data_IF_689952052631
#
_entry.id   IF_689952052631
#
_cell.length_a   1.000
_cell.length_b   1.000
_cell.length_c   1.000
_cell.angle_alpha   90.00
_cell.angle_beta   90.00
_cell.angle_gamma   90.00
#
_symmetry.space_group_name_H-M   'P 1'
#
loop_
_entity.id
_entity.type
_entity.pdbx_description
1 polymer ?
#
# COMPACT_ATOMS: atom_id res chain seq x y z
N UNK A 1 -2.10 -22.42 -9.25
CA UNK A 1 -2.10 -23.40 -8.58
C UNK A 1 -1.56 -23.12 -6.98
N UNK A 2 -0.40 -22.33 -6.69
CA UNK A 2 -0.30 -22.22 -5.00
C UNK A 2 -0.83 -21.81 -4.54
N UNK A 3 -2.41 -20.80 -5.09
CA UNK A 3 -3.16 -20.65 -3.96
C UNK A 3 -4.05 -21.58 -3.20
N UNK A 4 -4.26 -22.75 -3.96
CA UNK A 4 -5.50 -23.98 -4.32
C UNK A 4 -4.40 -24.96 -3.60
N UNK A 5 -2.97 -24.73 -3.62
CA UNK A 5 -2.29 -26.17 -2.71
C UNK A 5 -1.90 -25.38 -0.91
N UNK A 6 -2.47 -24.46 -0.67
CA UNK A 6 -2.25 -24.12 0.48
C UNK A 6 -4.02 -24.31 1.27
N UNK A 7 -5.17 -25.30 0.68
CA UNK A 7 -5.69 -25.69 0.95
C UNK A 7 -5.57 -27.10 1.60
N UNK A 8 -4.24 -27.58 0.78
CA UNK A 8 -4.05 -29.09 0.55
C UNK A 8 -2.91 -29.74 2.14
N UNK A 9 -2.20 -28.55 3.01
CA UNK A 9 -1.72 -28.87 3.98
C UNK A 9 -1.58 -27.66 4.62
N UNK A 10 -1.35 -27.85 6.18
CA UNK A 10 -1.15 -26.49 7.05
C UNK A 10 -0.27 -26.74 7.88
N UNK A 11 0.96 -27.40 7.58
CA UNK A 11 2.23 -26.96 7.55
C UNK A 11 2.90 -25.45 7.40
N UNK A 12 3.45 -25.27 8.31
CA UNK A 12 3.62 -23.74 8.39
C UNK A 12 5.30 -23.70 7.64
N UNK A 13 5.99 -24.54 7.07
CA UNK A 13 7.36 -24.39 6.53
C UNK A 13 6.55 -24.41 5.02
N UNK A 14 5.70 -25.21 4.71
CA UNK A 14 4.89 -25.54 3.32
C UNK A 14 4.54 -24.19 3.18
N UNK A 15 3.30 -23.71 3.90
CA UNK A 15 2.95 -22.18 3.77
C UNK A 15 3.67 -21.34 3.49
N UNK A 16 5.07 -21.06 4.26
CA UNK A 16 5.50 -20.12 4.10
C UNK A 16 6.31 -20.06 2.10
N UNK A 17 6.61 -21.35 2.10
CA UNK A 17 7.50 -21.55 0.76
C UNK A 17 6.04 -21.21 -0.43
N UNK A 18 4.88 -21.65 -0.21
CA UNK A 18 3.68 -21.21 -1.52
C UNK A 18 3.60 -19.72 -1.45
N UNK A 19 4.01 -18.65 0.34
CA UNK A 19 3.79 -17.32 0.22
C UNK A 19 4.80 -16.90 -0.53
N UNK A 20 6.41 -17.45 -0.94
CA UNK A 20 7.69 -16.64 -1.11
C UNK A 20 6.94 -17.18 -2.70
N UNK A 21 6.65 -18.52 -3.42
CA UNK A 21 6.63 -18.18 -4.70
C UNK A 21 5.00 -17.65 -5.13
N UNK A 22 3.92 -17.57 -4.23
CA UNK A 22 2.76 -16.16 -4.75
C UNK A 22 3.73 -14.79 -4.96
N UNK A 23 4.54 -14.62 -3.87
CA UNK A 23 5.08 -13.41 -4.05
C UNK A 23 5.69 -13.05 -5.62
N UNK A 24 6.23 -13.69 -5.87
CA UNK A 24 7.65 -14.14 -7.04
C UNK A 24 6.57 -13.73 -7.80
N UNK A 25 5.18 -14.54 -7.97
CA UNK A 25 4.23 -14.52 -9.17
C UNK A 25 3.61 -13.07 -9.19
N UNK A 26 2.62 -13.13 -8.37
CA UNK A 26 2.40 -11.79 -8.28
C UNK A 26 3.65 -10.37 -8.51
N UNK A 27 4.49 -10.34 -7.88
CA UNK A 27 5.72 -9.21 -9.10
C UNK A 27 5.38 -9.15 -10.67
N UNK A 28 6.06 -10.62 -10.96
CA UNK A 28 6.27 -10.81 -12.53
C UNK A 28 4.51 -10.18 -13.01
N UNK A 29 3.49 -11.10 -12.52
CA UNK A 29 2.24 -10.38 -12.64
C UNK A 29 1.96 -9.09 -12.84
N UNK A 30 2.01 -8.32 -11.96
CA UNK A 30 1.69 -6.72 -11.76
C UNK A 30 3.27 -6.09 -12.79
N UNK A 31 3.82 -6.18 -12.58
CA UNK A 31 5.29 -5.72 -13.44
C UNK A 31 4.92 -6.04 -14.93
N UNK A 32 4.27 -7.05 -15.27
CA UNK A 32 3.73 -7.47 -16.89
C UNK A 32 2.78 -6.75 -17.42
N UNK A 33 1.59 -6.15 -16.28
CA UNK A 33 0.33 -5.57 -16.62
C UNK A 33 0.87 -4.66 -16.79
N UNK A 34 1.47 -3.86 -15.73
CA UNK A 34 2.04 -2.06 -15.88
C UNK A 34 2.66 -1.87 -17.18
N UNK A 35 3.78 -2.92 -17.58
CA UNK A 35 4.45 -2.54 -18.66
C UNK A 35 4.12 -2.67 -19.82
N UNK A 36 2.87 -3.62 -19.71
CA UNK A 36 1.62 -3.85 -21.20
C UNK A 36 0.90 -2.71 -21.34
N UNK A 37 0.31 -2.01 -20.31
CA UNK A 37 -0.44 -1.00 -20.05
C UNK A 37 0.55 0.77 -20.57
N UNK A 38 0.94 0.32 -20.59
CA UNK A 38 2.16 1.90 -20.54
C UNK A 38 2.67 1.41 -21.95
N UNK A 39 3.10 0.25 -22.73
CA UNK A 39 3.27 0.42 -23.92
C UNK A 39 1.86 0.46 -25.13
N UNK A 40 0.79 0.37 -24.59
CA UNK A 40 -0.33 -0.31 -25.16
C UNK A 40 -1.65 1.30 -25.05
N UNK A 41 -1.44 1.90 -23.91
CA UNK A 41 -2.51 2.84 -23.74
C UNK A 41 -1.52 4.02 -24.18
N UNK A 42 -2.24 5.07 -25.55
CA UNK A 42 -1.80 6.59 -26.09
C UNK A 42 -1.43 7.24 -24.89
N UNK A 43 -0.38 8.14 -24.86
CA UNK A 43 -0.29 9.36 -23.42
C UNK A 43 -1.05 9.89 -23.41
N UNK A 44 -1.69 10.40 -23.96
CA UNK A 44 -3.40 11.19 -23.35
C UNK A 44 -4.44 10.54 -22.86
N UNK A 45 -4.38 9.13 -22.60
CA UNK A 45 -5.00 8.70 -22.30
C UNK A 45 -4.53 7.54 -21.04
N UNK A 46 -3.02 7.49 -20.98
CA UNK A 46 -2.58 6.47 -20.01
C UNK A 46 -3.10 6.99 -18.85
N UNK A 47 -3.08 8.09 -18.17
CA UNK A 47 -2.86 8.82 -16.83
C UNK A 47 -4.53 8.45 -16.59
N UNK A 48 -5.22 8.17 -17.50
CA UNK A 48 -6.88 8.13 -16.75
C UNK A 48 -6.94 6.60 -16.75
N UNK A 49 -6.74 5.94 -17.56
CA UNK A 49 -6.15 4.41 -17.46
C UNK A 49 -5.73 3.87 -16.27
N UNK A 50 -4.41 4.43 -15.95
CA UNK A 50 -3.37 4.38 -14.95
C UNK A 50 -4.92 4.36 -13.38
N UNK A 51 -4.92 5.67 -13.61
CA UNK A 51 -5.85 5.76 -12.43
C UNK A 51 -7.57 4.83 -12.26
N UNK A 52 -7.99 4.39 -12.89
CA UNK A 52 -9.08 3.25 -13.06
C UNK A 52 -8.28 2.41 -12.57
N UNK A 53 -7.60 1.81 -13.16
CA UNK A 53 -6.63 0.41 -12.46
C UNK A 53 -6.43 0.57 -11.54
N UNK A 54 -5.56 1.40 -10.70
CA UNK A 54 -5.41 1.84 -9.18
C UNK A 54 -6.68 1.91 -8.50
N UNK A 55 -7.45 2.65 -8.94
CA UNK A 55 -9.08 2.42 -8.19
C UNK A 55 -9.45 1.31 -8.02
N UNK A 56 -9.79 0.14 -8.97
CA UNK A 56 -9.97 -0.59 -9.59
C UNK A 56 -9.26 -1.98 -8.41
N UNK A 57 -8.05 -1.74 -8.24
CA UNK A 57 -7.08 -2.59 -7.36
C UNK A 57 -7.91 -2.54 -6.01
N UNK A 58 -7.82 -0.69 -5.40
CA UNK A 58 -7.75 -0.70 -4.27
C UNK A 58 -9.36 -1.07 -3.86
N UNK A 59 -10.26 -1.00 -4.84
CA UNK A 59 -11.77 -1.45 -4.60
C UNK A 59 -12.03 -3.22 -4.18
N UNK A 60 -11.14 -3.45 -5.67
CA UNK A 60 -11.31 -5.25 -5.21
C UNK A 60 -10.28 -5.45 -3.73
N UNK A 61 -9.22 -4.64 -3.23
CA UNK A 61 -8.82 -5.22 -1.70
C UNK A 61 -9.72 -4.37 -0.50
N UNK A 62 -10.77 -3.94 -0.98
CA UNK A 62 -11.72 -3.79 -0.37
C UNK A 62 -13.38 -4.29 -0.16
N UNK A 63 -13.46 -5.07 -1.15
CA UNK A 63 -14.65 -6.14 -1.78
C UNK A 63 -14.28 -7.15 -1.33
N UNK A 64 -12.74 -7.39 -1.59
CA UNK A 64 -12.37 -9.21 -1.69
C UNK A 64 -12.67 -9.88 -0.35
N UNK A 65 -12.07 -9.44 1.30
CA UNK A 65 -12.75 -10.16 2.00
C UNK A 65 -13.82 -10.30 2.28
N UNK A 66 -15.21 -9.72 1.54
CA UNK A 66 -16.58 -10.08 1.75
C UNK A 66 -16.94 -11.51 1.37
N UNK A 67 -15.96 -12.02 -0.07
CA UNK A 67 -16.41 -13.27 -0.62
C UNK A 67 -15.96 -14.27 0.14
N UNK A 68 -15.07 -14.30 1.84
CA UNK A 68 -14.79 -15.52 2.44
C UNK A 68 -15.29 -14.78 3.95
N UNK A 69 -15.87 -13.90 3.80
CA UNK A 69 -16.69 -13.17 5.06
C UNK A 69 -17.92 -14.95 5.32
N UNK A 70 -17.68 -15.25 6.81
CA UNK A 70 -18.45 -15.94 6.77
C UNK A 70 -18.20 -17.95 6.65
N UNK A 71 -16.68 -17.89 5.96
CA UNK A 71 -15.99 -18.97 5.87
C UNK A 71 -15.21 -19.30 6.87
N UNK A 72 -15.40 -20.65 7.00
CA UNK A 72 -13.78 -21.02 8.03
C UNK A 72 -12.88 -21.23 7.10
N UNK A 73 -11.77 -21.03 7.79
CA UNK A 73 -10.32 -20.97 7.27
C UNK A 73 -10.04 -22.28 6.95
N UNK A 74 -10.38 -23.24 7.46
CA UNK A 74 -9.97 -24.82 7.07
C UNK A 74 -10.63 -25.38 6.48
N UNK A 75 -11.84 -24.88 5.59
CA UNK A 75 -12.53 -25.40 4.52
C UNK A 75 -12.15 -25.55 3.15
N UNK A 76 -11.15 -25.22 3.14
CA UNK A 76 -10.73 -24.74 1.13
C UNK A 76 -11.82 -23.82 0.56
N UNK A 77 -12.60 -23.76 0.85
CA UNK A 77 -13.80 -22.54 0.26
C UNK A 77 -13.07 -21.50 0.08
N UNK A 78 -12.43 -20.59 0.76
CA UNK A 78 -11.53 -19.29 0.91
C UNK A 78 -10.56 -19.42 -0.56
N UNK A 79 -9.99 -20.50 -0.51
CA UNK A 79 -9.36 -21.08 -1.62
C UNK A 79 -9.55 -21.21 -2.96
N UNK A 80 -10.48 -21.95 -3.48
CA UNK A 80 -11.28 -22.25 -4.26
C UNK A 80 -11.80 -20.56 -5.00
N UNK A 81 -12.64 -20.22 -4.09
CA UNK A 81 -13.29 -18.85 -4.59
C UNK A 81 -11.57 -17.68 -5.26
N UNK A 82 -10.71 -17.78 -4.16
CA UNK A 82 -9.51 -17.21 -4.49
C UNK A 82 -8.52 -17.89 -6.34
N UNK A 83 -8.63 -19.20 -6.31
CA UNK A 83 -8.58 -19.63 -7.30
C UNK A 83 -9.44 -19.69 -8.81
N UNK A 84 -10.54 -19.16 -8.43
CA UNK A 84 -11.59 -19.23 -9.26
C UNK A 84 -11.30 -17.89 -9.96
N UNK A 85 -11.33 -16.64 -9.22
CA UNK A 85 -11.02 -15.65 -9.43
C UNK A 85 -9.88 -15.32 -10.47
N UNK A 86 -8.88 -15.58 -9.81
CA UNK A 86 -6.84 -15.79 -10.84
C UNK A 86 -7.41 -17.00 -12.03
N UNK A 87 -8.35 -17.46 -12.32
CA UNK A 87 -8.67 -18.31 -13.22
C UNK A 87 -9.26 -17.48 -14.47
N UNK A 88 -10.35 -16.52 -13.90
CA UNK A 88 -11.14 -15.44 -14.60
C UNK A 88 -10.50 -14.70 -14.93
N UNK A 89 -9.17 -13.78 -14.28
CA UNK A 89 -8.84 -13.42 -14.43
C UNK A 89 -7.54 -13.20 -15.88
N UNK A 90 -7.29 -14.51 -15.86
CA UNK A 90 -6.60 -14.94 -17.19
C UNK A 90 -7.50 -14.81 -18.74
N UNK A 91 -8.71 -15.26 -18.75
CA UNK A 91 -9.31 -15.39 -19.54
C UNK A 91 -9.41 -14.03 -20.65
N UNK A 92 -9.22 -12.61 -20.09
CA UNK A 92 -9.29 -11.87 -20.99
C UNK A 92 -8.00 -11.90 -21.96
N UNK A 93 -7.15 -12.18 -20.69
CA UNK A 93 -5.50 -12.10 -21.19
C UNK A 93 -4.93 -12.63 -22.30
N UNK A 94 -5.97 -14.23 -22.54
CA UNK A 94 -5.75 -15.30 -23.55
C UNK A 94 -6.42 -14.75 -24.11
N UNK A 95 -7.66 -14.51 -24.67
CA UNK A 95 -7.97 -13.56 -25.16
C UNK A 95 -7.73 -12.42 -26.54
N UNK A 96 -6.75 -11.80 -25.90
CA UNK A 96 -6.10 -10.32 -26.47
C UNK A 96 -5.09 -11.21 -27.30
N UNK A 97 -5.06 -10.04 -28.30
CA UNK A 97 -4.49 -10.61 -29.58
C UNK A 97 -3.14 -9.40 -29.72
N UNK A 98 -3.09 -8.20 -28.46
CA UNK A 98 -1.81 -7.32 -28.53
C UNK A 98 -0.48 -8.06 -28.18
N UNK A 99 0.53 -7.49 -28.70
CA UNK A 99 1.76 -7.96 -28.85
C UNK A 99 2.26 -7.69 -26.87
N UNK A 100 2.81 -9.04 -26.94
CA UNK A 100 3.41 -9.08 -25.39
C UNK A 100 4.33 -7.44 -25.14
N UNK A 101 4.60 -7.39 -24.46
CA UNK A 101 5.36 -5.94 -23.45
C UNK A 101 6.64 -6.37 -23.30
N UNK A 102 7.32 -5.14 -24.07
CA UNK A 102 9.03 -5.47 -24.19
C UNK A 102 9.58 -5.38 -22.35
N UNK A 103 10.62 -6.22 -21.98
CA UNK A 103 11.14 -6.56 -20.75
C UNK A 103 11.49 -5.08 -20.34
N UNK A 104 11.01 -4.70 -19.32
CA UNK A 104 11.96 -3.58 -18.67
C UNK A 104 13.40 -3.32 -18.60
N UNK A 105 14.23 -2.78 -19.18
CA UNK A 105 15.70 -2.44 -18.99
C UNK A 105 15.75 -1.64 -18.59
N UNK A 106 15.45 -1.89 -16.78
CA UNK A 106 15.46 -0.98 -15.59
C UNK A 106 16.46 -1.25 -14.52
N UNK A 107 17.56 -0.97 -14.14
CA UNK A 107 18.65 -0.82 -13.70
C UNK A 107 17.88 -0.06 -12.28
N UNK A 108 17.67 -0.83 -10.91
CA UNK A 108 17.16 0.02 -9.80
C UNK A 108 18.46 0.47 -9.16
N UNK A 109 17.92 1.91 -8.42
CA UNK A 109 19.00 2.84 -7.82
C UNK A 109 19.00 2.06 -6.85
N UNK A 110 20.63 2.44 -5.61
CA UNK A 110 21.19 1.82 -5.01
C UNK A 110 20.13 2.69 -3.73
N UNK A 111 19.50 1.98 -2.63
CA UNK A 111 19.17 2.68 -1.66
C UNK A 111 19.90 4.00 -0.89
N UNK A 112 21.49 3.92 -0.18
CA UNK A 112 22.23 4.66 -0.76
C UNK A 112 22.14 6.09 -1.21
N UNK A 113 21.83 5.69 -2.30
CA UNK A 113 22.02 6.52 -3.64
C UNK A 113 20.35 7.58 -3.08
N UNK A 114 19.02 6.79 -2.82
CA UNK A 114 18.06 6.69 -2.96
C UNK A 114 17.75 8.27 -1.26
N UNK A 115 18.48 7.42 -0.56
CA UNK A 115 18.82 8.11 0.59
C UNK A 115 19.11 9.82 0.62
N UNK A 116 19.79 9.89 -0.56
CA UNK A 116 21.00 11.34 -0.48
C UNK A 116 19.68 12.27 -1.36
N UNK A 117 19.28 11.31 -2.08
CA UNK A 117 17.95 12.42 -3.19
C UNK A 117 17.21 12.38 -2.15
N UNK A 118 15.93 11.71 -1.49
CA UNK A 118 14.94 12.16 -0.61
C UNK A 118 15.15 11.19 0.85
N UNK A 119 15.77 11.40 1.81
CA UNK A 119 15.97 10.86 2.50
C UNK A 119 14.26 10.79 3.78
N UNK A 120 13.26 11.75 3.57
CA UNK A 120 12.48 11.93 4.22
C UNK A 120 11.25 11.29 3.46
N UNK A 121 11.09 10.74 2.14
CA UNK A 121 10.59 10.11 1.18
C UNK A 121 11.13 8.54 1.35
N UNK A 122 11.85 8.01 2.19
CA UNK A 122 12.91 6.71 1.94
C UNK A 122 12.31 5.86 2.96
N UNK A 123 12.12 7.33 4.52
CA UNK A 123 11.58 6.47 5.36
C UNK A 123 10.42 6.47 5.62
N UNK A 124 9.84 7.66 4.87
CA UNK A 124 8.48 7.54 4.89
C UNK A 124 7.65 6.05 3.81
N UNK A 125 8.40 5.82 3.00
CA UNK A 125 8.01 4.57 2.39
C UNK A 125 8.48 3.22 3.39
N UNK A 126 9.38 3.16 3.72
CA UNK A 126 10.10 2.11 4.37
C UNK A 126 8.66 2.21 6.05
N UNK A 127 8.13 3.18 6.63
CA UNK A 127 7.62 3.41 7.05
C UNK A 127 5.61 2.62 7.01
N UNK A 128 5.54 2.92 5.73
CA UNK A 128 4.19 3.07 5.13
C UNK A 128 4.31 1.29 4.97
N UNK A 129 5.20 0.45 4.42
CA UNK A 129 5.25 -0.79 4.17
C UNK A 129 5.12 -1.77 5.80
N UNK A 130 5.89 -1.35 6.36
CA UNK A 130 5.83 -1.27 8.17
C UNK A 130 4.11 -1.32 8.73
N UNK A 131 3.87 -0.20 8.47
CA UNK A 131 3.00 0.15 9.50
C UNK A 131 1.31 -0.40 8.41
N UNK A 132 1.43 -0.59 7.30
CA UNK A 132 0.19 -0.72 6.46
C UNK A 132 0.44 -2.51 6.52
N UNK A 133 1.58 -3.32 5.91
CA UNK A 133 1.26 -4.51 6.28
C UNK A 133 1.42 -4.96 7.05
N UNK A 134 2.32 -4.78 8.32
CA UNK A 134 1.62 -5.20 9.97
C UNK A 134 0.33 -5.15 10.36
N UNK A 135 0.03 -4.01 10.30
CA UNK A 135 -1.46 -3.57 10.84
C UNK A 135 -2.43 -4.53 9.75
N UNK A 136 -2.31 -4.47 8.89
CA UNK A 136 -3.73 -5.23 7.90
C UNK A 136 -3.56 -6.88 8.04
N UNK A 137 -1.98 -6.92 7.92
CA UNK A 137 -2.03 -8.71 8.38
C UNK A 137 -2.37 -9.33 9.70
N UNK A 138 -2.02 -8.26 10.37
CA UNK A 138 -2.63 -9.17 12.28
C UNK A 138 -3.96 -8.28 12.38
N UNK A 139 -4.78 -7.91 11.63
CA UNK A 139 -5.92 -7.48 11.68
C UNK A 139 -6.76 -8.38 12.05
N UNK A 140 -7.16 -9.55 11.79
CA UNK A 140 -7.57 -10.84 11.75
C UNK A 140 -7.84 -11.20 12.69
N UNK A 141 -6.44 -11.47 13.07
CA UNK A 141 -5.95 -12.24 14.51
C UNK A 141 -6.22 -11.32 15.89
N UNK A 142 -6.34 -9.58 15.37
CA UNK A 142 -6.25 -8.68 16.43
C UNK A 142 -8.11 -8.58 16.95
N UNK A 143 -8.84 -8.60 15.83
CA UNK A 143 -10.32 -8.80 16.20
C UNK A 143 -10.71 -10.33 16.47
N UNK A 144 -9.90 -11.09 16.36
CA UNK A 144 -10.56 -12.38 16.91
C UNK A 144 -9.97 -12.53 18.53
N UNK A 145 -8.25 -12.22 18.58
CA UNK A 145 -8.14 -12.36 19.96
C UNK A 145 -9.05 -11.52 21.17
N UNK A 146 -9.91 -10.28 20.42
CA UNK A 146 -9.70 -9.22 21.56
C UNK A 146 -11.49 -8.81 21.42
N UNK A 147 -12.00 -9.79 20.71
CA UNK A 147 -13.65 -9.93 20.52
C UNK A 147 -14.20 -8.71 19.56
N UNK A 148 -13.01 -7.81 19.15
CA UNK A 148 -13.75 -6.53 18.31
C UNK A 148 -14.61 -6.30 17.57
N UNK A 149 -15.45 -6.06 17.77
CA UNK A 149 -16.92 -5.82 16.88
C UNK A 149 -17.56 -7.02 16.86
N UNK A 150 -17.59 -7.47 18.25
CA UNK A 150 -18.30 -9.12 17.89
C UNK A 150 -17.22 -10.07 17.35
N UNK A 151 -16.08 -10.22 16.51
CA UNK A 151 -15.34 -11.24 16.42
C UNK A 151 -15.75 -11.83 14.93
N UNK A 152 -14.80 -12.27 14.99
CA UNK A 152 -15.32 -13.52 13.51
C UNK A 152 -15.08 -12.40 12.21
N UNK A 153 -15.13 -13.71 11.14
CA UNK A 153 -14.88 -13.27 9.55
C UNK A 153 -15.46 -12.13 9.06
N UNK A 154 -16.53 -11.95 9.25
CA UNK A 154 -17.50 -11.04 8.82
C UNK A 154 -16.92 -9.45 9.51
N UNK A 155 -16.68 -9.40 10.82
CA UNK A 155 -15.99 -8.26 11.73
C UNK A 155 -15.09 -7.74 10.79
N UNK A 156 -14.36 -8.64 10.64
CA UNK A 156 -12.81 -8.31 9.85
C UNK A 156 -12.74 -8.18 8.65
N UNK A 157 -13.52 -8.64 7.71
CA UNK A 157 -14.11 -8.32 6.52
C UNK A 157 -14.23 -6.87 6.27
N UNK A 158 -14.92 -6.41 7.44
CA UNK A 158 -15.69 -5.03 7.14
C UNK A 158 -14.83 -3.64 7.91
N UNK A 159 -13.94 -4.43 8.78
CA UNK A 159 -12.80 -3.44 8.99
C UNK A 159 -11.87 -3.28 8.61
N UNK A 160 -11.62 -4.48 7.16
CA UNK A 160 -10.82 -4.26 6.19
C UNK A 160 -11.29 -3.23 5.23
N UNK A 161 -12.73 -3.13 4.99
CA UNK A 161 -13.12 -2.64 3.88
C UNK A 161 -13.44 -1.01 4.59
N UNK A 162 -13.44 -0.89 5.84
CA UNK A 162 -13.67 0.25 6.16
C UNK A 162 -11.81 1.40 6.15
N UNK A 163 -10.93 0.37 6.71
CA UNK A 163 -9.55 1.09 6.20
C UNK A 163 -9.46 0.98 4.62
N UNK A 164 -9.60 0.25 4.37
CA UNK A 164 -9.43 0.72 2.35
C UNK A 164 -10.11 1.86 2.12
N UNK A 165 -11.46 1.83 2.23
CA UNK A 165 -12.42 3.13 1.91
C UNK A 165 -12.01 4.68 2.72
N UNK A 166 -11.57 4.49 3.60
CA UNK A 166 -11.06 5.58 4.11
C UNK A 166 -9.32 6.28 3.34
N UNK A 167 -8.48 4.93 3.04
CA UNK A 167 -7.76 5.40 2.13
C UNK A 167 -8.44 5.64 0.20
N UNK A 168 -9.39 5.14 0.42
CA UNK A 168 -10.25 5.96 -0.92
C UNK A 168 -10.56 6.76 -0.96
N UNK A 169 -10.76 7.65 -0.11
CA UNK A 169 -11.96 8.64 0.13
C UNK A 169 -10.83 9.86 -0.01
N UNK A 170 -9.43 9.23 1.36
CA UNK A 170 -8.94 10.59 1.24
C UNK A 170 -7.68 10.78 0.50
N UNK A 171 -7.12 9.82 -0.32
CA UNK A 171 -6.25 9.89 -1.12
C UNK A 171 -6.29 11.17 -1.99
N UNK A 172 -7.40 10.76 -2.79
CA UNK A 172 -7.59 12.20 -3.79
C UNK A 172 -7.64 13.77 -2.92
N UNK A 173 -8.05 13.93 -2.02
CA UNK A 173 -8.37 15.58 -1.37
C UNK A 173 -6.58 15.67 -0.99
N UNK A 174 -5.84 14.68 -0.15
CA UNK A 174 -4.87 14.74 0.09
C UNK A 174 -3.89 14.95 -0.77
N UNK A 175 -3.91 14.23 -2.02
CA UNK A 175 -3.23 14.65 -3.33
C UNK A 175 -3.22 16.20 -3.95
N UNK A 176 -4.26 16.82 -4.19
CA UNK A 176 -4.76 17.90 -4.69
C UNK A 176 -4.15 19.07 -3.58
N UNK A 177 -4.41 18.93 -2.11
CA UNK A 177 -3.85 19.57 -0.96
C UNK A 177 -2.20 19.72 -0.86
N UNK A 178 -1.53 18.55 -1.15
CA UNK A 178 -0.10 18.61 -1.73
C UNK A 178 0.39 19.02 -1.94
N UNK A 179 -0.61 19.48 -3.70
CA UNK A 179 0.09 20.76 -4.77
C UNK A 179 0.40 21.59 -4.43
N UNK A 180 -0.87 22.14 -3.42
CA UNK A 180 -1.07 23.64 -2.87
C UNK A 180 -0.22 23.88 -1.82
N UNK A 181 0.55 23.14 -0.74
CA UNK A 181 1.10 23.20 0.17
C UNK A 181 2.15 21.97 0.19
N UNK A 182 3.25 22.49 1.14
CA UNK A 182 4.28 21.35 1.66
C UNK A 182 3.96 20.40 1.78
N UNK A 183 4.32 19.62 0.91
CA UNK A 183 4.31 17.58 0.70
C UNK A 183 4.12 17.40 1.98
N UNK A 184 5.07 17.76 2.96
CA UNK A 184 5.86 17.21 4.02
C UNK A 184 4.77 17.28 4.87
N UNK A 185 4.45 18.49 5.12
CA UNK A 185 3.41 18.99 5.98
C UNK A 185 2.01 18.24 5.37
N UNK A 186 1.57 17.93 4.72
CA UNK A 186 0.14 16.78 4.52
C UNK A 186 0.81 15.63 4.59
N UNK A 187 2.10 15.30 4.53
CA UNK A 187 2.43 13.87 5.41
C UNK A 187 2.10 13.89 6.63
N UNK A 188 2.29 14.91 7.51
CA UNK A 188 2.91 14.93 8.84
C UNK A 188 1.37 14.80 9.09
N UNK A 189 0.70 15.51 8.64
CA UNK A 189 -1.04 15.79 8.70
C UNK A 189 -1.41 14.49 9.29
N UNK A 190 -1.33 13.79 8.08
CA UNK A 190 -2.08 12.08 7.90
C UNK A 190 -1.73 11.63 8.70
N UNK A 191 -0.70 11.36 8.98
CA UNK A 191 0.55 10.36 10.16
C UNK A 191 -0.01 10.91 11.38
N UNK A 192 -0.21 12.04 11.86
CA UNK A 192 -0.83 12.40 12.72
C UNK A 192 -2.11 12.14 13.19
N UNK A 193 -3.16 12.46 11.84
CA UNK A 193 -4.35 11.70 12.14
C UNK A 193 -5.01 10.47 12.08
N UNK A 194 -3.74 9.32 11.47
CA UNK A 194 -4.06 8.05 11.62
C UNK A 194 -3.52 7.42 13.01
N UNK A 195 -2.19 8.17 13.55
CA UNK A 195 -1.47 7.92 14.93
C UNK A 195 -2.73 8.22 15.81
N UNK A 196 -3.46 9.16 15.53
CA UNK A 196 -4.58 9.55 16.82
C UNK A 196 -5.99 8.37 17.12
N UNK A 197 -6.04 7.77 15.65
CA UNK A 197 -6.61 6.70 15.30
C UNK A 197 -6.48 5.43 15.68
N UNK A 198 -5.28 5.43 15.77
CA UNK A 198 -4.48 4.17 15.91
C UNK A 198 -4.04 4.19 17.89
N UNK A 199 -4.21 5.10 18.61
CA UNK A 199 -4.04 5.52 19.67
C UNK A 199 -5.44 5.01 20.65
N UNK A 200 -6.33 5.76 19.64
CA UNK A 200 -8.11 5.85 20.10
C UNK A 200 -8.09 4.06 20.30
N UNK A 201 -7.64 3.04 19.17
CA UNK A 201 -8.11 1.92 19.31
C UNK A 201 -7.24 1.11 20.06
N UNK A 202 -6.03 1.17 20.59
CA UNK A 202 -5.26 0.59 21.36
C UNK A 202 -5.54 1.04 22.99
N UNK A 203 -6.03 2.06 23.23
CA UNK A 203 -6.65 2.25 24.33
C UNK A 203 -8.21 2.20 24.44
N UNK A 204 -8.99 2.00 23.56
CA UNK A 204 -10.31 2.73 24.15
C UNK A 204 -10.68 1.45 22.71
N UNK A 205 -10.40 0.20 22.47
CA UNK A 205 -10.97 -0.52 21.36
C UNK A 205 -12.00 -0.78 21.66
N UNK A 206 -12.35 -1.58 23.19
CA UNK A 206 -13.24 -2.49 23.23
C UNK A 206 -14.43 -1.45 23.79
N UNK A 207 -14.52 -0.41 24.31
CA UNK A 207 -15.26 0.71 24.81
C UNK A 207 -15.98 1.32 23.82
N UNK A 208 -15.14 1.92 22.47
CA UNK A 208 -15.44 2.29 21.39
C UNK A 208 -16.60 1.50 20.63
N UNK A 209 -17.25 0.07 20.82
CA UNK A 209 -18.24 -0.94 20.39
C UNK A 209 -17.53 -0.70 19.01
N UNK A 210 -18.91 -1.57 18.22
CA UNK A 210 -18.09 -1.95 16.96
C UNK A 210 -18.64 -1.12 16.49
N UNK A 211 -19.32 -0.36 16.34
CA UNK A 211 -19.20 1.10 14.96
C UNK A 211 -18.48 2.15 15.25
N UNK A 212 -17.80 2.22 16.75
CA UNK A 212 -16.70 3.14 17.24
C UNK A 212 -15.54 2.33 16.30
N UNK A 213 -15.31 1.36 16.71
CA UNK A 213 -13.99 1.02 15.91
C UNK A 213 -13.83 0.53 14.36
N UNK A 214 -14.98 0.78 13.83
CA UNK A 214 -14.88 1.09 11.97
C UNK A 214 -14.71 2.05 12.28
N UNK A 215 -15.50 3.14 12.54
CA UNK A 215 -15.32 4.65 12.23
C UNK A 215 -13.98 5.13 12.07
N UNK A 216 -12.99 4.74 13.69
CA UNK A 216 -11.74 5.41 13.87
C UNK A 216 -10.79 4.06 12.91
N UNK A 217 -11.29 3.25 12.33
CA UNK A 217 -10.41 2.25 11.47
C UNK A 217 -10.94 3.04 9.90
N UNK A 218 -11.66 3.54 9.22
CA UNK A 218 -12.10 4.43 8.37
C UNK A 218 -11.03 5.67 8.63
N UNK A 219 -10.44 6.40 9.55
CA UNK A 219 -9.98 7.71 9.89
C UNK A 219 -8.46 6.81 9.86
N UNK A 220 -7.76 5.94 10.56
CA UNK A 220 -7.21 5.07 10.37
C UNK A 220 -6.68 4.81 8.96
N UNK A 221 -7.27 4.38 8.05
CA UNK A 221 -7.20 4.10 7.30
C UNK A 221 -6.86 5.49 6.15
N UNK A 222 -7.77 5.83 6.44
CA UNK A 222 -7.69 7.57 5.41
C UNK A 222 -5.95 8.25 5.52
N UNK A 223 -5.16 7.98 6.34
CA UNK A 223 -4.31 8.80 6.39
C UNK A 223 -3.20 7.82 5.83
N UNK A 224 -3.08 6.25 6.68
CA UNK A 224 -2.43 5.32 6.98
C UNK A 224 -2.11 4.59 5.19
N UNK A 225 -3.12 4.30 4.26
CA UNK A 225 -3.02 4.41 3.05
C UNK A 225 -2.89 4.53 2.33
N UNK A 226 -2.62 6.09 2.40
CA UNK A 226 -2.50 7.23 1.40
C UNK A 226 -1.26 7.85 1.21
N UNK A 227 -0.61 8.04 3.07
CA UNK A 227 0.67 9.29 2.55
C UNK A 227 1.72 8.25 1.29
N UNK A 228 1.45 7.07 1.40
CA UNK A 228 2.86 6.18 0.89
C UNK A 228 2.96 6.97 -0.70
N UNK A 229 1.63 7.27 -1.20
CA UNK A 229 1.56 8.31 -2.80
C UNK A 229 2.29 9.38 -2.51
N UNK A 230 2.13 10.24 -1.33
CA UNK A 230 2.65 11.67 -1.25
C UNK A 230 4.24 11.23 -0.81
N UNK A 231 4.86 10.35 0.08
CA UNK A 231 6.08 10.49 0.22
C UNK A 231 6.67 9.89 -1.20
N UNK A 232 6.42 9.07 -2.24
CA UNK A 232 6.25 8.96 -3.91
C UNK A 232 5.99 9.65 -4.37
N UNK A 233 5.33 10.96 -4.49
CA UNK A 233 5.77 12.15 -4.84
C UNK A 233 6.45 12.82 -4.62
N UNK A 234 6.73 13.22 -3.50
CA UNK A 234 8.02 13.52 -2.90
C UNK A 234 9.09 13.48 -3.14
N UNK A 235 9.45 11.99 -3.13
CA UNK A 235 11.05 12.02 -3.87
C UNK A 235 11.12 12.31 -5.53
N UNK A 236 9.76 11.97 -6.25
CA UNK A 236 10.05 12.15 -7.83
C UNK A 236 9.89 14.16 -7.63
N UNK A 237 9.63 14.63 -6.82
CA UNK A 237 9.86 16.05 -7.26
C UNK A 237 11.87 16.32 -6.67
N UNK A 238 12.01 15.68 -6.48
CA UNK A 238 13.39 15.79 -5.86
C UNK A 238 14.22 15.02 -7.29
N UNK A 239 14.16 14.53 -7.85
CA UNK A 239 14.94 13.26 -8.38
C UNK A 239 15.11 14.36 -10.01
N UNK A 240 16.26 14.25 -10.41
CA UNK A 240 16.71 14.47 -11.91
C UNK A 240 15.92 13.98 -12.84
N UNK A 241 15.73 14.94 -14.05
CA UNK A 241 15.21 14.07 -14.89
C UNK A 241 15.66 12.72 -15.52
N UNK A 242 14.81 12.08 -16.07
CA UNK A 242 15.20 10.63 -16.57
C UNK A 242 15.80 9.10 -15.75
N UNK A 243 15.75 10.16 -14.20
CA UNK A 243 15.95 8.88 -13.15
C UNK A 243 14.88 8.36 -12.61
N UNK A 244 13.63 8.68 -12.63
CA UNK A 244 12.32 9.11 -11.72
C UNK A 244 12.10 7.20 -12.17
N UNK A 245 12.51 6.12 -12.88
CA UNK A 245 12.01 4.76 -13.40
C UNK A 245 12.89 4.48 -12.17
N UNK A 246 14.42 4.81 -11.96
CA UNK A 246 15.06 3.80 -10.88
C UNK A 246 15.27 4.61 -9.47
N UNK A 247 14.58 5.67 -9.01
CA UNK A 247 13.94 6.04 -7.93
C UNK A 247 12.34 5.17 -7.70
N UNK A 248 12.07 5.00 -8.74
CA UNK A 248 10.23 4.13 -8.34
C UNK A 248 10.71 2.82 -7.94
N UNK A 249 11.69 2.37 -8.53
CA UNK A 249 12.22 0.99 -8.88
C UNK A 249 12.75 0.74 -6.93
N UNK A 250 13.83 1.56 -6.36
CA UNK A 250 14.26 1.67 -5.43
C UNK A 250 13.46 2.04 -4.25
N UNK A 251 12.19 2.85 -4.75
CA UNK A 251 11.23 3.23 -3.43
C UNK A 251 10.43 2.15 -3.31
N UNK A 252 10.11 1.07 -4.38
CA UNK A 252 9.43 -0.10 -4.19
C UNK A 252 9.94 -0.96 -3.09
N UNK A 253 11.13 -1.51 -3.83
CA UNK A 253 11.80 -2.23 -2.54
C UNK A 253 12.37 -2.22 -1.44
N UNK A 254 12.05 -0.72 -0.70
CA UNK A 254 12.61 -0.34 0.31
C UNK A 254 10.89 -0.25 0.87
N UNK A 255 9.63 0.01 -0.04
CA UNK A 255 8.44 -0.66 0.74
C UNK A 255 8.43 -2.09 1.19
N UNK A 256 9.05 -2.82 -0.01
CA UNK A 256 8.76 -4.54 0.43
C UNK A 256 9.79 -4.85 1.47
N UNK A 257 10.66 -4.30 1.96
CA UNK A 257 11.32 -4.57 3.08
C UNK A 257 10.87 -4.35 3.97
N UNK A 258 9.84 -2.93 4.41
CA UNK A 258 9.47 -2.74 5.42
C UNK A 258 8.35 -3.84 5.50
N UNK A 259 7.62 -4.10 4.36
CA UNK A 259 6.52 -5.17 4.40
C UNK A 259 6.84 -6.55 4.94
N UNK A 260 7.89 -6.46 4.91
CA UNK A 260 8.68 -8.36 5.53
C UNK A 260 8.71 -7.88 6.83
N UNK A 261 9.11 -6.65 7.61
CA UNK A 261 9.60 -6.61 9.13
C UNK A 261 8.27 -6.22 9.39
N UNK A 262 7.31 -5.31 9.24
CA UNK A 262 6.23 -5.12 9.87
C UNK A 262 5.11 -6.10 10.23
N UNK A 263 4.92 -7.25 10.07
CA UNK A 263 4.17 -8.43 10.37
C UNK A 263 4.62 -8.92 11.49
N UNK A 264 6.46 -8.72 11.24
CA UNK A 264 7.10 -8.89 12.37
C UNK A 264 6.97 -8.33 13.74
N UNK A 265 7.17 -7.36 13.32
CA UNK A 265 7.42 -6.05 14.43
C UNK A 265 5.66 -6.29 15.15
N UNK A 266 4.35 -6.10 14.42
CA UNK A 266 3.57 -6.18 15.21
C UNK A 266 2.89 -7.20 15.85
N UNK A 267 3.96 -8.28 15.44
CA UNK A 267 3.42 -9.96 16.14
C UNK A 267 3.85 -9.62 17.31
N UNK A 268 5.27 -9.49 17.18
CA UNK A 268 6.19 -8.96 19.31
C UNK A 268 5.10 -7.90 19.64
N UNK A 269 5.06 -6.63 18.89
CA UNK A 269 4.03 -5.61 20.39
C UNK A 269 3.10 -6.52 20.22
N UNK A 270 1.96 -7.31 19.37
CA UNK A 270 1.19 -7.49 20.81
C UNK A 270 1.07 -8.89 21.51
N UNK A 271 2.63 -9.29 21.05
CA UNK A 271 3.00 -10.39 22.86
C UNK A 271 3.69 -9.48 23.89
N UNK A 272 3.56 -8.08 23.72
CA UNK A 272 4.54 -7.41 24.92
C UNK A 272 3.53 -6.64 25.39
N UNK A 273 2.67 -6.23 24.47
CA UNK A 273 1.99 -5.11 25.23
C UNK A 273 0.41 -5.25 24.64
N UNK A 274 -0.22 -6.64 24.70
CA UNK A 274 -1.38 -7.40 24.22
C UNK A 274 -2.64 -7.04 23.40
N UNK A 275 -3.37 -6.01 23.93
CA UNK A 275 -4.30 -5.12 23.23
C UNK A 275 -3.80 -3.94 22.82
N UNK A 276 -2.66 -3.07 23.34
CA UNK A 276 -2.03 -1.91 22.66
C UNK A 276 -0.94 -2.31 21.57
N UNK A 277 -0.48 -3.46 21.46
CA UNK A 277 0.28 -3.74 20.89
C UNK A 277 0.58 -3.38 19.18
N UNK A 278 -0.41 -3.75 18.60
CA UNK A 278 -0.90 -3.64 16.99
C UNK A 278 -0.98 -1.96 16.62
N UNK A 279 -1.83 -1.50 17.62
CA UNK A 279 -2.17 0.07 17.04
C UNK A 279 -1.33 0.73 17.69
N UNK A 280 -0.68 0.62 19.32
CA UNK A 280 0.15 1.24 19.86
C UNK A 280 1.49 1.25 18.97
N UNK A 281 1.88 -0.12 17.94
CA UNK A 281 3.16 0.17 17.85
C UNK A 281 3.00 1.44 16.59
N UNK A 282 2.01 1.32 15.48
CA UNK A 282 1.53 1.55 14.23
C UNK A 282 1.38 2.87 14.76
N UNK A 283 0.57 3.59 15.91
CA UNK A 283 0.68 4.96 16.66
C UNK A 283 1.82 5.90 16.66
N UNK A 284 2.66 5.10 17.18
CA UNK A 284 4.14 4.92 17.78
C UNK A 284 4.88 5.70 16.22
N UNK A 285 4.67 4.89 15.39
CA UNK A 285 5.78 4.82 14.14
C UNK A 285 5.10 5.89 13.40
N UNK A 286 3.73 6.29 13.26
CA UNK A 286 3.07 7.34 12.68
C UNK A 286 3.50 8.33 13.23
N UNK A 287 3.50 8.85 14.94
CA UNK A 287 4.11 9.55 15.14
C UNK A 287 5.51 10.26 14.71
N UNK A 288 6.49 9.14 14.94
CA UNK A 288 7.75 9.33 14.84
C UNK A 288 7.58 9.87 13.59
N UNK A 289 7.16 9.81 12.33
CA UNK A 289 6.69 9.92 10.67
C UNK A 289 6.66 11.45 10.66
N UNK A 290 5.24 11.68 12.06
CA UNK A 290 4.98 13.27 11.45
C UNK A 290 5.80 14.04 11.85
N UNK A 291 6.75 13.62 13.15
CA UNK A 291 7.56 14.53 13.88
C UNK A 291 8.85 14.72 12.76
N UNK A 292 9.15 13.84 12.45
CA UNK A 292 10.50 13.71 11.24
C UNK A 292 9.74 14.34 9.42
N UNK A 293 8.62 14.51 9.68
CA UNK A 293 8.50 15.21 8.50
C UNK A 293 8.41 16.92 8.86
N UNK A 294 7.73 17.45 9.88
CA UNK A 294 7.92 18.65 10.54
C UNK A 294 9.49 19.12 10.54
N UNK A 295 10.22 18.41 11.27
CA UNK A 295 11.96 18.90 11.63
C UNK A 295 12.35 18.73 9.93
N UNK A 296 11.85 18.12 9.11
CA UNK A 296 12.64 17.84 7.76
C UNK A 296 12.11 19.48 6.92
N UNK A 297 11.47 19.68 7.26
CA UNK A 297 10.42 21.25 6.50
C UNK A 297 11.17 22.25 7.14
N UNK A 298 11.48 22.78 8.40
CA UNK A 298 12.66 23.54 9.19
C UNK A 298 13.95 23.36 8.30
N UNK A 299 14.37 21.83 8.57
CA UNK A 299 15.58 21.75 7.99
C UNK A 299 16.31 21.87 6.06
N UNK A 300 15.33 21.64 5.31
CA UNK A 300 15.74 22.09 4.01
C UNK A 300 14.21 22.61 3.49
N UNK A 301 14.68 23.58 2.49
CA UNK A 301 13.67 24.18 1.86
C UNK A 301 12.87 22.82 0.74
N UNK A 302 11.24 23.67 0.12
CA UNK A 302 10.42 23.27 -0.31
C UNK A 302 11.23 22.67 -1.90
N UNK A 303 10.75 22.08 -2.99
CA UNK A 303 11.06 22.39 -4.08
C UNK A 303 10.51 23.11 -4.97
N UNK A 304 11.29 24.07 -5.99
CA UNK A 304 10.45 25.16 -6.39
C UNK A 304 9.37 24.78 -7.17
N UNK A 305 8.99 25.64 -7.42
CA UNK A 305 6.99 25.56 -8.29
C UNK A 305 7.68 24.94 -9.90
N UNK A 306 8.43 24.69 -10.20
CA UNK A 306 9.33 24.15 -11.44
C UNK A 306 9.87 23.15 -11.27
N UNK A 307 9.80 22.79 -10.23
CA UNK A 307 10.09 21.01 -9.68
C UNK A 307 9.15 19.65 -9.27
N UNK A 308 8.03 20.74 -8.88
CA UNK A 308 6.75 20.35 -8.39
C UNK A 308 6.41 19.85 -9.54
N UNK A 309 5.61 18.14 -9.59
CA UNK A 309 4.59 18.13 -10.17
C UNK A 309 3.07 17.22 -9.67
N UNK A 310 2.75 17.28 -10.75
CA UNK A 310 0.73 17.18 -10.27
C UNK A 310 0.91 16.15 -9.48
N UNK A 311 0.37 15.63 -8.31
CA UNK A 311 0.19 14.38 -7.86
C UNK A 311 -0.65 13.61 -8.56
N UNK A 312 -0.18 12.38 -8.69
CA UNK A 312 -1.10 10.80 -9.17
C UNK A 312 -1.09 9.74 -8.71
N UNK A 313 -2.30 8.95 -8.35
CA UNK A 313 -2.82 8.14 -7.86
C UNK A 313 -1.25 6.94 -7.59
N UNK A 314 -0.56 6.30 -6.60
CA UNK A 314 0.21 5.43 -6.98
C UNK A 314 0.13 4.67 -5.90
N UNK A 315 -0.08 2.96 -5.97
CA UNK A 315 -0.12 2.04 -5.42
C UNK A 315 1.50 1.24 -5.14
N UNK A 316 1.61 0.69 -3.86
CA UNK A 316 2.93 0.21 -3.48
C UNK A 316 3.13 -0.80 -4.62
N UNK A 317 2.49 -1.55 -5.26
CA UNK A 317 2.62 -2.28 -6.46
C UNK A 317 2.72 -1.72 -7.71
N UNK A 318 2.92 -0.55 -8.01
CA UNK A 318 2.84 -0.11 -9.09
C UNK A 318 4.26 0.73 -9.73
N UNK A 319 4.99 0.46 -10.80
CA UNK A 319 6.01 1.66 -11.48
C UNK A 319 5.43 2.45 -12.27
N UNK A 320 3.73 2.35 -12.38
CA UNK A 320 3.36 2.98 -13.57
C UNK A 320 3.80 4.68 -13.72
N UNK A 321 4.10 5.28 -12.05
CA UNK A 321 4.41 6.33 -11.93
C UNK A 321 5.88 6.83 -13.05
N UNK A 322 6.77 6.38 -13.54
CA UNK A 322 7.71 6.07 -14.53
C UNK A 322 7.18 6.70 -15.64
N UNK A 323 5.99 6.41 -16.27
CA UNK A 323 5.62 6.47 -17.77
C UNK A 323 4.05 7.58 -17.67
N UNK A 324 4.30 8.03 -15.98
CA UNK A 324 3.31 9.08 -15.65
C UNK A 324 4.34 10.28 -15.51
N UNK A 325 5.56 10.51 -15.63
CA UNK A 325 6.73 11.43 -16.01
C UNK A 325 6.21 12.54 -17.10
N UNK A 326 6.05 13.90 -17.14
CA UNK A 326 5.74 14.59 -18.17
C UNK A 326 7.15 14.79 -19.04
N UNK A 327 8.10 14.53 -18.13
CA UNK A 327 9.58 15.03 -17.94
C UNK A 327 10.41 13.95 -18.89
N UNK A 328 9.67 12.80 -18.98
CA UNK A 328 10.48 11.89 -19.76
C UNK A 328 10.26 11.83 -21.42
N UNK A 329 11.60 12.10 -21.84
CA UNK A 329 11.86 13.02 -22.95
C UNK A 329 11.67 11.54 -24.28
N UNK A 330 11.20 10.97 -24.50
CA UNK A 330 10.29 10.12 -25.21
C UNK A 330 8.98 10.39 -24.84
N UNK A 331 7.95 11.16 -24.84
CA UNK A 331 7.11 11.50 -25.02
C UNK A 331 6.67 12.55 -25.76
N UNK A 332 7.92 13.44 -26.34
CA UNK A 332 7.60 14.10 -27.14
C UNK A 332 7.88 13.88 -28.97
N UNK A 333 7.46 12.15 -29.56
CA UNK A 333 7.56 12.06 -30.84
C UNK A 333 6.09 11.50 -30.85
#
# INVERSE_FOLDING_TARGET
VAVLALSLWHDAAFWALLRIAQGIAFAYMFTSIESWMGEAVPDKSRGNVMGIYHTGAKLSLMIGPFFVAGMSPLDGRAYAWAGLFLALALVPVCLTRQKEPTPPDRKSMPVAELFRIAPAAVIGVLLAGVINTGTLALLPVYFERFELAGGGTAAVAIAVAAAWLGGLVLQWPAGVLSDRIERRLVIAGMCTMSGIASLLIAVFGVALGEIGVIAVLTIWGAGALSFYGLCVAHAIDRTPRGRVPQVMSGLLFVWAAGSIVGPLMSGFAMRVADRAGLFGLAGVLLFVLAILMVVRVRQRAAPTEAQQEEWKPVTPTSLAGVELDPRNPNVES
#
